data_IF_663029552578
#
_entry.id   IF_663029552578
#
_cell.length_a   1.000
_cell.length_b   1.000
_cell.length_c   1.000
_cell.angle_alpha   90.00
_cell.angle_beta   90.00
_cell.angle_gamma   90.00
#
_symmetry.space_group_name_H-M   'P 1'
#
loop_
_entity.id
_entity.type
_entity.pdbx_description
1 polymer ?
#
# COMPACT_ATOMS: atom_id res chain seq x y z
N UNK A 1 19.10 14.38 -8.74
CA UNK A 1 18.00 13.84 -9.07
C UNK A 1 17.26 13.12 -7.84
N UNK A 2 16.30 13.84 -7.10
CA UNK A 2 15.63 13.18 -5.88
C UNK A 2 14.87 11.91 -6.08
N UNK A 3 15.32 10.84 -5.61
CA UNK A 3 14.30 9.09 -6.19
C UNK A 3 12.96 9.84 -5.99
N UNK A 4 12.05 10.13 -6.55
CA UNK A 4 10.43 9.93 -6.34
C UNK A 4 9.81 8.81 -5.90
N UNK A 5 8.70 8.38 -5.37
CA UNK A 5 8.45 7.07 -4.78
C UNK A 5 6.72 7.69 -5.27
N UNK A 6 5.91 6.26 -5.00
CA UNK A 6 4.37 6.29 -5.10
C UNK A 6 3.92 5.08 -4.18
N UNK A 7 3.20 5.83 -3.40
CA UNK A 7 2.47 4.84 -2.61
C UNK A 7 1.23 4.80 -3.03
N UNK A 8 0.33 3.60 -2.65
CA UNK A 8 -0.70 3.35 -2.88
C UNK A 8 -1.51 2.55 -1.49
N UNK A 9 -2.82 3.04 -1.41
CA UNK A 9 -3.44 2.74 -0.41
C UNK A 9 -4.80 2.03 -0.90
N UNK A 10 -5.24 0.85 -1.00
CA UNK A 10 -6.48 0.00 -1.96
C UNK A 10 -7.45 0.01 -0.44
N UNK A 11 -8.13 0.14 -0.17
CA UNK A 11 -9.39 -0.01 0.37
C UNK A 11 -10.51 -0.31 -0.68
N UNK A 12 -11.77 -1.11 0.39
CA UNK A 12 -12.53 -2.06 -0.20
C UNK A 12 -13.41 -0.82 -0.66
N UNK A 13 -13.20 0.69 -0.49
CA UNK A 13 -14.52 1.63 -1.05
C UNK A 13 -13.62 2.80 -2.24
N UNK A 14 -12.43 2.98 -1.70
CA UNK A 14 -11.53 4.15 -2.38
C UNK A 14 -10.16 3.38 -2.34
N UNK A 15 -9.24 3.68 -3.60
CA UNK A 15 -7.99 3.79 -3.94
C UNK A 15 -7.90 4.89 -4.05
N UNK A 16 -6.63 5.24 -2.96
CA UNK A 16 -5.60 6.66 -2.79
C UNK A 16 -4.29 6.20 -3.61
N UNK A 17 -3.73 7.32 -4.53
CA UNK A 17 -2.30 7.29 -4.74
C UNK A 17 -1.25 8.83 -4.19
N UNK A 18 0.17 8.25 -3.59
CA UNK A 18 0.77 9.56 -3.50
C UNK A 18 1.87 9.35 -4.26
N UNK A 19 2.35 10.82 -4.81
CA UNK A 19 3.63 10.94 -5.34
C UNK A 19 4.46 11.76 -4.53
N UNK A 20 5.46 10.99 -3.75
CA UNK A 20 6.70 11.86 -2.74
C UNK A 20 7.85 11.04 -2.97
N UNK A 21 8.70 11.93 -2.12
CA UNK A 21 10.50 12.01 -2.31
C UNK A 21 10.78 11.17 -1.70
N UNK A 22 11.95 10.73 -1.34
CA UNK A 22 12.34 9.43 -0.73
C UNK A 22 12.83 10.07 1.15
N UNK A 23 12.61 11.05 1.51
CA UNK A 23 12.53 11.46 2.69
C UNK A 23 10.84 11.56 3.08
N UNK A 24 9.64 10.88 2.48
CA UNK A 24 8.52 10.99 2.80
C UNK A 24 7.78 12.28 2.38
N UNK A 25 8.15 13.13 2.06
CA UNK A 25 7.70 14.94 1.64
C UNK A 25 6.37 14.33 0.50
N UNK A 26 5.06 14.35 0.93
CA UNK A 26 4.32 14.33 -0.08
C UNK A 26 4.38 15.39 -1.26
N UNK A 27 4.18 14.96 -2.31
CA UNK A 27 4.04 15.97 -3.38
C UNK A 27 2.59 16.12 -3.98
N UNK A 28 1.95 15.26 -4.11
CA UNK A 28 0.85 14.60 -5.18
C UNK A 28 0.12 13.31 -4.51
N UNK A 29 -1.43 14.15 -4.03
CA UNK A 29 -2.40 12.72 -3.92
C UNK A 29 -3.58 12.66 -4.59
N UNK A 30 -4.21 11.25 -4.93
CA UNK A 30 -5.23 11.50 -5.64
C UNK A 30 -6.06 10.18 -5.57
N UNK A 31 -7.28 10.17 -5.18
CA UNK A 31 -7.96 9.37 -5.04
C UNK A 31 -8.91 8.99 -6.02
N UNK A 32 -9.75 7.89 -5.97
CA UNK A 32 -10.78 7.64 -7.08
C UNK A 32 -12.00 6.19 -5.66
N UNK A 33 -12.98 6.14 -6.37
CA UNK A 33 -13.48 4.82 -5.83
C UNK A 33 -13.35 3.61 -6.32
N UNK A 34 -13.41 2.35 -5.23
CA UNK A 34 -12.49 1.26 -5.82
C UNK A 34 -13.18 0.54 -6.91
N UNK A 35 -14.50 1.02 -6.60
CA UNK A 35 -16.06 -0.04 -7.75
C UNK A 35 -15.80 -1.35 -7.24
N UNK A 36 -15.30 -2.31 -6.32
CA UNK A 36 -14.34 -3.79 -5.75
C UNK A 36 -15.80 -4.69 -6.31
N UNK A 37 -16.77 -4.52 -6.54
CA UNK A 37 -18.01 -5.38 -7.00
C UNK A 37 -17.63 -5.25 -8.59
N UNK A 38 -16.37 -4.53 -9.24
CA UNK A 38 -16.40 -5.24 -10.71
C UNK A 38 -15.37 -5.89 -10.86
N UNK A 39 -14.68 -6.08 -10.12
CA UNK A 39 -13.95 -7.49 -9.70
C UNK A 39 -12.60 -7.19 -10.13
N UNK A 40 -11.57 -8.20 -9.79
CA UNK A 40 -9.90 -7.68 -9.46
C UNK A 40 -9.80 -6.61 -11.15
N UNK A 41 -9.59 -7.44 -11.87
CA UNK A 41 -9.15 -6.58 -13.49
C UNK A 41 -9.41 -5.45 -13.29
N UNK A 42 -10.63 -4.62 -13.09
CA UNK A 42 -10.82 -3.56 -13.32
C UNK A 42 -10.69 -2.81 -12.37
N UNK A 43 -10.20 -3.47 -10.71
CA UNK A 43 -9.92 -2.54 -9.52
C UNK A 43 -8.02 -2.27 -10.13
N UNK A 44 -7.70 -3.49 -10.01
CA UNK A 44 -6.41 -3.41 -10.47
C UNK A 44 -5.61 -1.84 -11.76
N UNK A 45 -6.70 -2.30 -12.86
CA UNK A 45 -6.73 -1.04 -14.01
C UNK A 45 -6.82 0.26 -13.36
N UNK A 46 -7.79 0.32 -12.21
CA UNK A 46 -7.96 1.82 -11.41
C UNK A 46 -7.01 1.90 -10.93
N UNK A 47 -6.23 1.01 -9.78
CA UNK A 47 -4.58 1.07 -9.51
C UNK A 47 -4.12 1.70 -10.20
N UNK A 48 -3.65 1.35 -11.49
CA UNK A 48 -3.17 1.77 -12.45
C UNK A 48 -3.11 3.18 -12.73
N UNK A 49 -4.25 3.34 -13.05
CA UNK A 49 -4.62 4.54 -13.67
C UNK A 49 -3.93 5.85 -12.32
N UNK A 50 -4.31 5.52 -11.15
CA UNK A 50 -4.39 6.06 -9.85
C UNK A 50 -2.48 6.07 -9.81
N UNK A 51 -2.01 5.48 -10.12
CA UNK A 51 -0.50 5.77 -10.13
C UNK A 51 0.32 6.43 -11.22
N UNK A 52 -0.37 6.69 -12.34
CA UNK A 52 0.05 7.51 -13.30
C UNK A 52 -0.80 8.98 -13.58
N UNK A 53 -1.76 8.74 -12.87
CA UNK A 53 -2.52 10.06 -12.29
C UNK A 53 -1.83 10.97 -11.32
N UNK A 54 -1.11 10.48 -10.14
CA UNK A 54 -0.62 10.73 -8.96
C UNK A 54 1.31 11.52 -10.00
N UNK A 55 1.63 10.29 -10.41
CA UNK A 55 2.77 10.42 -10.91
C UNK A 55 3.00 11.45 -12.14
N UNK A 56 2.09 11.63 -12.58
CA UNK A 56 1.82 13.11 -13.98
C UNK A 56 3.29 12.83 -14.74
N UNK A 57 3.64 11.44 -15.26
CA UNK A 57 4.87 11.72 -15.95
C UNK A 57 5.97 11.82 -15.35
N UNK A 58 6.72 12.20 -14.16
CA UNK A 58 7.34 11.97 -13.51
C UNK A 58 8.07 10.32 -13.20
N UNK A 59 9.68 10.01 -13.38
CA UNK A 59 9.89 9.35 -13.30
C UNK A 59 10.48 8.27 -11.54
N UNK A 60 9.74 7.54 -11.55
CA UNK A 60 9.49 7.08 -10.16
C UNK A 60 10.38 5.69 -9.80
N UNK A 61 11.25 5.48 -8.66
CA UNK A 61 12.37 4.44 -8.68
C UNK A 61 11.18 2.94 -7.71
N UNK A 62 10.14 3.42 -7.35
CA UNK A 62 9.38 2.25 -6.26
C UNK A 62 7.76 2.76 -6.50
N UNK A 63 7.05 1.30 -6.27
CA UNK A 63 5.68 1.54 -5.56
C UNK A 63 5.84 0.95 -4.40
N UNK A 64 4.60 1.24 -3.13
CA UNK A 64 4.59 0.84 -1.91
C UNK A 64 2.98 0.68 -1.96
N UNK A 65 2.59 -0.15 -1.60
CA UNK A 65 1.07 -0.74 -1.72
C UNK A 65 0.74 -1.56 -0.54
N UNK A 66 -0.55 -0.96 0.45
CA UNK A 66 -1.09 -1.17 1.47
C UNK A 66 -2.17 -1.57 1.05
N UNK A 67 -2.75 -2.97 1.32
CA UNK A 67 -3.60 -3.68 0.45
C UNK A 67 -4.86 -4.52 1.53
N UNK A 68 -6.17 -4.49 1.57
CA UNK A 68 -7.05 -5.15 2.41
C UNK A 68 -6.32 -6.95 2.91
N UNK A 69 -6.62 -6.95 3.74
CA UNK A 69 -6.73 -8.56 4.27
C UNK A 69 -5.22 -8.96 4.26
N UNK A 70 -4.88 -10.86 4.50
CA UNK A 70 -3.78 -11.13 4.64
C UNK A 70 -2.88 -10.85 3.31
N UNK A 71 -1.57 -10.46 3.51
CA UNK A 71 -0.65 -10.68 2.18
C UNK A 71 0.20 -11.11 2.61
N UNK A 72 0.64 -11.64 1.65
CA UNK A 72 2.38 -12.62 1.15
C UNK A 72 3.47 -11.22 1.02
N UNK A 73 4.01 -10.82 1.98
CA UNK A 73 4.97 -9.58 1.97
C UNK A 73 6.07 -10.19 0.59
N UNK A 74 6.44 -11.70 0.87
CA UNK A 74 7.78 -11.88 0.06
C UNK A 74 7.77 -12.65 -1.31
N UNK A 75 6.33 -12.90 -1.66
CA UNK A 75 5.82 -13.05 -3.13
C UNK A 75 4.80 -11.73 -3.62
N UNK A 76 4.61 -11.27 -2.90
CA UNK A 76 3.73 -9.40 -3.23
C UNK A 76 2.60 -10.21 -3.40
N UNK A 77 1.61 -10.90 -2.86
CA UNK A 77 0.62 -11.57 -3.37
C UNK A 77 -0.46 -11.08 -2.35
N UNK A 78 -1.81 -10.69 -2.77
CA UNK A 78 -3.47 -10.65 -1.30
C UNK A 78 -3.63 -12.01 -1.71
N UNK A 79 -3.71 -12.22 -0.69
CA UNK A 79 -4.45 -13.64 -0.56
C UNK A 79 -5.54 -13.61 -0.42
N UNK A 80 -6.29 -12.89 0.24
CA UNK A 80 -7.26 -12.76 0.48
C UNK A 80 -7.37 -11.00 0.77
N UNK A 81 -8.98 -10.38 -0.22
CA UNK A 81 -9.35 -9.55 0.44
C UNK A 81 -10.72 -9.41 0.38
N UNK A 82 -11.30 -10.08 2.52
CA UNK A 82 -12.52 -10.25 2.61
C UNK A 82 -13.78 -9.12 1.51
N UNK A 83 -13.49 -7.77 1.77
CA UNK A 83 -14.67 -6.92 1.51
C UNK A 83 -14.13 -6.76 0.06
N UNK A 84 -14.03 -7.25 -1.06
CA UNK A 84 -13.40 -7.21 -2.18
C UNK A 84 -13.50 -8.59 -2.99
N UNK A 85 -14.72 -8.56 -3.90
CA UNK A 85 -15.61 -9.89 -4.36
C UNK A 85 -14.28 -10.29 -5.82
N UNK A 86 -13.76 -11.38 -5.78
CA UNK A 86 -12.80 -12.58 -6.25
C UNK A 86 -11.34 -12.22 -6.13
N UNK A 87 -11.16 -11.17 -5.14
CA UNK A 87 -9.50 -11.05 -4.41
C UNK A 87 -9.04 -12.12 -3.87
N UNK A 88 -8.66 -12.95 -4.82
CA UNK A 88 -8.40 -14.71 -3.73
C UNK A 88 -6.78 -14.43 -4.87
N UNK A 89 -5.87 -14.68 -4.55
CA UNK A 89 -4.16 -14.90 -4.42
C UNK A 89 -3.75 -14.29 -5.80
N UNK A 90 -4.06 -12.63 -5.81
CA UNK A 90 -3.83 -11.96 -6.79
C UNK A 90 -2.05 -11.63 -6.37
N UNK A 91 -1.73 -11.89 -7.37
CA UNK A 91 -0.46 -11.54 -7.32
C UNK A 91 0.29 -10.06 -8.12
N UNK A 92 -0.41 -9.15 -7.52
CA UNK A 92 -0.23 -7.81 -7.41
C UNK A 92 1.39 -7.04 -7.58
N UNK A 93 2.27 -7.07 -6.81
CA UNK A 93 3.44 -7.25 -7.08
C UNK A 93 3.73 -7.54 -8.72
N UNK A 94 4.03 -8.76 -8.65
CA UNK A 94 4.17 -9.36 -10.30
C UNK A 94 3.68 -8.18 -11.62
N UNK A 95 1.99 -7.99 -11.41
CA UNK A 95 1.19 -7.29 -12.18
C UNK A 95 2.07 -5.86 -11.93
N UNK A 96 2.40 -5.02 -11.30
CA UNK A 96 2.19 -3.67 -11.30
C UNK A 96 3.92 -3.42 -11.15
N UNK A 97 4.55 -4.83 -11.10
CA UNK A 97 5.92 -4.52 -11.49
C UNK A 97 6.39 -4.71 -12.98
N UNK A 98 5.55 -5.03 -13.81
CA UNK A 98 5.42 -5.56 -15.57
C UNK A 98 4.85 -4.12 -15.86
N UNK A 99 3.82 -3.53 -15.15
CA UNK A 99 2.80 -2.42 -15.92
C UNK A 99 4.11 -1.31 -15.92
N UNK A 100 4.91 -0.85 -14.77
CA UNK A 100 5.61 0.16 -14.62
C UNK A 100 7.13 -0.33 -14.68
N UNK A 101 7.59 -0.94 -14.54
CA UNK A 101 9.08 -1.45 -14.79
C UNK A 101 10.31 -0.98 -13.43
N UNK A 102 9.41 -0.75 -12.32
CA UNK A 102 9.74 -0.75 -10.98
C UNK A 102 9.96 -1.65 -9.82
N UNK A 103 10.66 -1.48 -8.92
CA UNK A 103 10.68 -2.31 -7.72
C UNK A 103 9.04 -2.16 -7.74
N UNK A 104 8.34 -2.89 -6.56
CA UNK A 104 6.89 -2.86 -5.93
C UNK A 104 7.14 -3.67 -4.78
N UNK A 105 6.59 -2.89 -3.78
CA UNK A 105 6.26 -3.85 -2.60
C UNK A 105 5.00 -3.76 -1.74
N UNK A 106 4.33 -4.96 -1.37
CA UNK A 106 3.33 -5.07 -1.13
C UNK A 106 3.42 -5.35 0.30
N UNK A 107 2.18 -4.93 1.53
CA UNK A 107 2.23 -5.55 2.29
C UNK A 107 0.51 -5.04 3.03
N UNK A 108 0.17 -5.87 4.26
CA UNK A 108 -1.62 -5.67 4.78
C UNK A 108 -0.93 -4.11 5.02
N UNK A 109 -2.67 -3.54 4.74
CA UNK A 109 -2.49 -1.85 5.12
C UNK A 109 -2.73 -1.32 6.45
N UNK A 110 -2.79 -2.33 7.62
CA UNK A 110 -3.08 -1.76 9.30
C UNK A 110 -1.32 -1.62 9.38
N UNK A 111 -0.77 -3.02 9.15
CA UNK A 111 0.81 -2.75 9.10
C UNK A 111 1.73 -1.42 8.15
N UNK A 112 1.30 -1.38 7.27
CA UNK A 112 1.50 -0.22 6.30
C UNK A 112 1.63 0.87 7.33
N UNK A 113 0.32 1.01 8.13
CA UNK A 113 0.00 2.51 8.40
C UNK A 113 1.18 2.70 9.79
N UNK A 114 1.16 1.08 10.72
CA UNK A 114 1.82 1.11 11.42
C UNK A 114 3.21 1.79 11.01
N UNK A 115 3.63 1.11 10.34
CA UNK A 115 5.06 1.48 9.94
C UNK A 115 5.39 2.90 9.26
N UNK A 116 4.60 3.47 8.85
CA UNK A 116 4.30 5.24 7.96
C UNK A 116 4.38 6.03 9.69
N UNK A 117 3.39 5.24 11.34
CA UNK A 117 3.18 6.29 12.28
C UNK A 117 4.45 5.70 13.13
N UNK A 118 5.33 4.80 12.99
CA UNK A 118 6.65 4.39 13.53
C UNK A 118 7.59 5.39 12.94
N UNK A 119 7.53 5.59 11.47
CA UNK A 119 8.65 6.46 10.86
C UNK A 119 8.63 7.91 10.78
N UNK A 120 7.52 8.29 10.15
CA UNK A 120 6.99 9.62 10.16
C UNK A 120 5.73 10.07 11.13
N UNK A 121 4.95 9.45 12.00
CA UNK A 121 3.88 9.67 12.63
C UNK A 121 4.79 9.25 14.62
N UNK A 122 4.02 9.07 15.35
CA UNK A 122 3.68 9.22 16.75
C UNK A 122 4.87 8.34 17.34
N UNK A 123 5.15 7.06 16.88
CA UNK A 123 6.51 5.88 17.13
C UNK A 123 7.63 6.35 16.49
N UNK A 124 8.14 7.96 15.88
CA UNK A 124 9.41 8.10 16.34
C UNK A 124 10.27 8.29 17.71
N UNK A 125 11.45 8.25 17.16
CA UNK A 125 11.77 7.87 18.55
C UNK A 125 11.90 6.89 19.31
N UNK A 126 10.90 5.73 18.72
CA UNK A 126 10.47 4.76 20.09
C UNK A 126 11.46 3.42 19.27
N UNK A 127 11.88 2.39 20.27
CA UNK A 127 11.68 0.64 19.12
C UNK A 127 11.01 -0.08 19.15
N UNK A 128 9.77 0.16 19.96
CA UNK A 128 8.75 -0.77 20.28
C UNK A 128 7.23 0.23 20.17
N UNK A 129 6.60 -0.36 19.41
CA UNK A 129 5.57 0.28 19.09
C UNK A 129 3.87 -0.79 18.84
N UNK A 130 2.88 -0.39 19.12
CA UNK A 130 1.66 -1.11 19.13
C UNK A 130 0.62 0.08 17.94
N UNK A 131 0.65 -0.10 16.90
CA UNK A 131 -0.62 0.79 15.97
C UNK A 131 -1.73 -0.01 16.30
N UNK A 132 -2.60 0.40 16.51
CA UNK A 132 -4.33 -0.03 16.18
C UNK A 132 -5.23 1.21 15.70
N UNK A 133 -6.12 0.32 14.70
CA UNK A 133 -6.83 1.01 13.89
C UNK A 133 -8.21 0.34 14.25
N UNK A 134 -9.34 1.16 14.47
CA UNK A 134 -10.51 1.00 14.37
C UNK A 134 -11.31 1.68 13.23
N UNK A 135 -12.13 0.64 12.47
CA UNK A 135 -12.89 1.53 11.26
C UNK A 135 -14.16 0.66 11.27
N UNK A 136 -14.31 -0.21 9.80
CA UNK A 136 -15.07 -1.28 9.37
C UNK A 136 -14.64 -2.32 10.34
N UNK A 137 -13.21 -2.96 10.58
CA UNK A 137 -13.26 -3.55 11.19
C UNK A 137 -12.08 -3.28 12.01
N UNK A 138 -11.19 -4.21 12.74
CA UNK A 138 -10.32 -3.95 13.84
C UNK A 138 -8.46 -4.32 13.44
N UNK A 139 -8.08 -3.31 12.93
CA UNK A 139 -6.51 -4.37 12.35
C UNK A 139 -5.35 -3.23 13.20
N UNK A 140 -4.07 -4.14 13.40
CA UNK A 140 -2.84 -3.46 13.74
C UNK A 140 -1.44 -3.59 13.03
N UNK A 141 -0.47 -2.93 14.08
CA UNK A 141 0.68 -3.13 13.25
C UNK A 141 1.56 -3.63 14.53
N UNK A 142 2.50 -4.07 14.37
CA UNK A 142 3.48 -4.13 15.74
C UNK A 142 4.82 -3.79 14.99
N UNK A 143 5.49 -2.73 15.78
CA UNK A 143 7.21 -2.88 15.65
C UNK A 143 7.92 -3.26 17.11
N UNK A 144 8.42 -3.87 16.69
CA UNK A 144 9.60 -4.55 17.89
C UNK A 144 11.18 -4.43 17.34
N UNK A 145 11.56 -3.78 18.09
CA UNK A 145 13.83 -3.82 17.95
C UNK A 145 13.58 -2.46 16.60
N UNK A 146 12.65 -1.77 16.35
CA UNK A 146 12.76 -0.84 15.40
C UNK A 146 12.25 -1.58 14.22
N UNK A 147 11.61 -2.81 13.98
CA UNK A 147 11.38 -3.49 12.91
C UNK A 147 9.49 -4.14 12.88
N UNK A 148 9.30 -3.72 11.70
CA UNK A 148 7.61 -4.61 11.51
C UNK A 148 8.07 -5.97 12.01
N UNK A 149 6.57 -6.20 12.90
CA UNK A 149 6.30 -7.77 12.93
C UNK A 149 5.51 -8.36 12.30
N UNK A 150 5.25 -9.41 11.23
CA UNK A 150 5.15 -9.62 9.92
C UNK A 150 4.15 -11.16 10.53
N UNK A 151 4.25 -11.49 11.37
CA UNK A 151 4.21 -12.38 11.87
C UNK A 151 4.58 -13.89 11.32
N UNK A 152 4.28 -14.82 11.80
CA UNK A 152 4.94 -15.98 11.28
C UNK A 152 4.30 -16.94 10.01
#
# INVERSE_FOLDING_TARGET
>A
MTVQLVGVDLGGTQIRAALADANGVMQRRVATLTLADEGPEAVIERICAQIEEARQGATIGAIGLGAPGPTDPYEGVVLVAPNMPGWVNIPLRKILTQRFGVPVVIGNDANVAGLAEFRYGAGQRTQHMIYITVSTGIGGGFVIDGKLARGA
#
